data_IF_052093493396
#
_entry.id   IF_052093493396
#
_cell.length_a   1.000
_cell.length_b   1.000
_cell.length_c   1.000
_cell.angle_alpha   90.00
_cell.angle_beta   90.00
_cell.angle_gamma   90.00
#
_symmetry.space_group_name_H-M   'P 1'
#
loop_
_entity.id
_entity.type
_entity.pdbx_description
1 polymer ?
#
# COMPACT_ATOMS: atom_id res chain seq x y z
N UNK A 1 58.28 -70.94 -64.06
CA UNK A 1 57.81 -72.45 -64.24
C UNK A 1 57.88 -73.00 -62.73
N UNK A 2 57.22 -73.71 -62.61
CA UNK A 2 56.84 -74.60 -61.25
C UNK A 2 57.13 -76.12 -61.40
N UNK A 3 57.65 -76.93 -61.25
CA UNK A 3 57.83 -78.38 -61.28
C UNK A 3 56.36 -79.21 -61.10
N UNK A 4 55.85 -79.86 -62.04
CA UNK A 4 54.37 -80.73 -61.78
C UNK A 4 54.46 -81.60 -60.99
N UNK A 5 53.27 -82.28 -61.16
CA UNK A 5 52.31 -83.32 -60.16
C UNK A 5 53.87 -84.48 -60.43
N UNK A 6 54.06 -84.78 -61.99
CA UNK A 6 55.21 -85.90 -61.91
C UNK A 6 56.66 -86.01 -61.34
N UNK A 7 56.78 -84.56 -60.76
CA UNK A 7 58.63 -84.52 -60.30
C UNK A 7 59.75 -84.23 -61.50
N UNK A 8 58.99 -83.88 -62.80
CA UNK A 8 59.71 -84.23 -64.12
C UNK A 8 59.63 -82.66 -65.22
N UNK A 9 58.52 -82.24 -65.34
CA UNK A 9 58.30 -81.80 -65.95
C UNK A 9 58.05 -80.39 -65.15
N UNK A 10 58.10 -79.27 -66.10
CA UNK A 10 58.19 -77.76 -66.06
C UNK A 10 56.82 -77.46 -66.29
N UNK A 11 56.15 -76.60 -65.44
CA UNK A 11 55.12 -75.76 -66.14
C UNK A 11 54.96 -74.53 -65.63
N UNK A 12 54.60 -74.23 -66.65
CA UNK A 12 54.52 -72.23 -66.74
C UNK A 12 53.70 -72.25 -65.32
N UNK A 13 54.84 -71.71 -64.48
CA UNK A 13 54.21 -71.03 -63.13
C UNK A 13 53.22 -69.42 -63.24
N UNK A 14 52.60 -69.32 -62.68
CA UNK A 14 51.83 -67.71 -62.69
C UNK A 14 52.88 -66.91 -62.07
N UNK A 15 52.84 -65.82 -62.91
CA UNK A 15 54.49 -64.84 -62.76
C UNK A 15 54.11 -63.95 -61.65
N UNK A 16 53.04 -64.08 -60.74
CA UNK A 16 52.51 -63.41 -59.59
C UNK A 16 52.42 -64.50 -58.46
N UNK A 17 52.29 -65.84 -58.70
CA UNK A 17 52.85 -66.60 -57.62
C UNK A 17 53.89 -66.52 -56.68
N UNK A 18 55.37 -65.82 -57.30
CA UNK A 18 56.62 -65.77 -56.68
C UNK A 18 56.67 -64.41 -56.03
N UNK A 19 56.80 -64.05 -55.05
CA UNK A 19 56.92 -62.11 -54.38
C UNK A 19 55.91 -61.70 -54.97
N UNK A 20 54.35 -62.14 -55.00
CA UNK A 20 53.37 -61.10 -55.77
C UNK A 20 54.05 -60.34 -57.18
N UNK A 21 54.87 -61.49 -58.15
CA UNK A 21 55.15 -61.18 -59.08
C UNK A 21 56.41 -59.52 -59.12
N UNK A 22 56.83 -59.25 -57.97
CA UNK A 22 57.28 -58.16 -57.55
C UNK A 22 56.62 -56.79 -57.51
N UNK A 23 55.19 -57.13 -57.68
CA UNK A 23 54.55 -56.24 -57.40
C UNK A 23 54.29 -55.58 -56.06
N UNK A 24 53.92 -54.24 -55.84
CA UNK A 24 54.09 -53.64 -54.59
C UNK A 24 52.34 -53.99 -54.05
N UNK A 25 51.46 -54.02 -54.62
CA UNK A 25 50.38 -53.76 -53.72
C UNK A 25 49.36 -55.53 -55.20
N UNK A 26 48.89 -54.92 -56.01
CA UNK A 26 48.08 -55.92 -56.91
C UNK A 26 48.94 -56.16 -58.11
N UNK A 27 48.87 -57.76 -58.39
CA UNK A 27 49.50 -58.95 -59.19
C UNK A 27 48.63 -58.98 -59.93
N UNK A 28 48.12 -59.20 -61.33
CA UNK A 28 47.98 -60.02 -62.47
C UNK A 28 48.42 -60.57 -63.40
N UNK A 29 48.64 -61.67 -63.67
CA UNK A 29 49.22 -62.53 -64.89
C UNK A 29 48.72 -62.27 -66.31
N UNK A 30 49.50 -61.68 -67.31
CA UNK A 30 49.30 -61.14 -68.15
C UNK A 30 50.11 -62.17 -69.42
N UNK A 31 49.87 -63.17 -70.08
CA UNK A 31 50.89 -63.58 -71.26
C UNK A 31 52.05 -64.00 -70.57
N UNK A 32 52.13 -64.45 -69.63
CA UNK A 32 53.52 -65.06 -68.75
C UNK A 32 53.99 -64.43 -68.19
N UNK A 33 53.50 -62.65 -68.42
CA UNK A 33 54.39 -61.92 -66.76
C UNK A 33 53.58 -61.49 -66.16
N UNK A 34 54.16 -61.04 -65.02
CA UNK A 34 53.42 -60.00 -63.76
C UNK A 34 53.13 -58.43 -64.17
N UNK A 35 51.31 -58.13 -64.07
CA UNK A 35 51.49 -56.78 -64.35
C UNK A 35 50.98 -56.50 -63.24
N UNK A 36 51.39 -55.13 -62.39
CA UNK A 36 50.99 -54.63 -61.37
C UNK A 36 50.15 -53.64 -61.55
N UNK A 37 49.45 -53.35 -60.64
CA UNK A 37 48.60 -52.17 -60.81
C UNK A 37 48.07 -52.21 -59.21
N UNK A 38 47.22 -50.72 -58.54
CA UNK A 38 47.42 -50.47 -57.34
C UNK A 38 45.65 -50.53 -57.29
N UNK A 39 45.64 -50.71 -55.36
CA UNK A 39 44.01 -50.15 -55.14
C UNK A 39 43.81 -48.90 -55.67
N UNK A 40 42.37 -48.93 -55.23
CA UNK A 40 41.66 -47.41 -56.01
C UNK A 40 42.18 -46.44 -54.62
N UNK A 41 42.64 -45.53 -55.16
CA UNK A 41 43.28 -43.82 -54.51
C UNK A 41 44.63 -44.10 -54.76
N UNK A 42 45.23 -44.85 -55.36
CA UNK A 42 46.51 -45.38 -55.47
C UNK A 42 47.00 -45.19 -57.03
N UNK A 43 47.93 -45.08 -57.05
CA UNK A 43 48.96 -44.88 -58.81
C UNK A 43 50.05 -45.68 -59.24
N UNK A 44 50.09 -46.59 -60.03
CA UNK A 44 51.48 -46.60 -60.36
C UNK A 44 52.23 -45.91 -60.74
N UNK A 45 53.36 -46.46 -60.01
CA UNK A 45 54.73 -45.24 -60.18
C UNK A 45 55.51 -45.60 -61.32
N UNK A 46 56.68 -45.22 -61.76
CA UNK A 46 57.28 -44.83 -62.72
C UNK A 46 58.37 -46.33 -62.77
N UNK A 47 58.60 -47.06 -61.22
CA UNK A 47 58.95 -48.57 -61.86
C UNK A 47 57.82 -49.45 -62.12
N UNK A 48 56.94 -49.15 -62.16
CA UNK A 48 55.61 -50.26 -62.97
C UNK A 48 56.03 -51.31 -61.77
N UNK A 49 55.72 -51.00 -60.42
CA UNK A 49 56.15 -52.23 -59.54
C UNK A 49 55.39 -51.83 -57.92
N UNK A 50 56.02 -50.37 -57.72
CA UNK A 50 55.32 -49.68 -56.83
C UNK A 50 54.59 -48.58 -56.50
N UNK A 51 53.14 -48.18 -55.69
CA UNK A 51 52.53 -47.53 -55.70
C UNK A 51 52.54 -46.46 -55.17
N UNK A 52 52.08 -45.22 -55.78
CA UNK A 52 51.88 -43.60 -55.26
C UNK A 52 50.69 -43.19 -54.78
N UNK A 53 50.34 -42.83 -53.75
CA UNK A 53 49.40 -42.06 -52.79
C UNK A 53 49.05 -40.90 -53.91
N UNK A 54 47.66 -40.92 -54.38
CA UNK A 54 46.79 -39.89 -55.06
C UNK A 54 46.65 -38.76 -53.93
N UNK A 55 47.25 -37.58 -54.03
CA UNK A 55 46.34 -36.87 -53.60
C UNK A 55 45.08 -35.92 -53.41
N UNK A 56 44.56 -36.32 -52.91
CA UNK A 56 43.30 -35.97 -53.30
C UNK A 56 42.72 -34.79 -52.98
N UNK A 57 43.49 -34.42 -51.80
CA UNK A 57 43.48 -32.49 -51.59
C UNK A 57 44.00 -31.95 -52.31
N UNK A 58 44.53 -32.69 -53.60
CA UNK A 58 44.73 -30.90 -54.33
C UNK A 58 43.26 -30.71 -55.01
N UNK A 59 43.02 -31.89 -55.21
CA UNK A 59 41.40 -31.63 -56.45
C UNK A 59 40.71 -30.37 -55.61
N UNK A 60 40.38 -28.99 -56.29
CA UNK A 60 39.79 -27.97 -55.64
C UNK A 60 37.82 -29.01 -55.53
N UNK A 61 37.77 -28.01 -54.18
CA UNK A 61 36.32 -28.21 -53.76
C UNK A 61 36.02 -29.81 -52.88
N UNK A 62 36.93 -31.05 -53.07
CA UNK A 62 36.54 -32.06 -52.67
C UNK A 62 36.03 -32.19 -50.95
N UNK A 63 36.18 -31.20 -50.18
CA UNK A 63 36.12 -30.94 -48.61
C UNK A 63 35.30 -29.58 -48.67
N UNK A 64 34.26 -29.82 -48.32
CA UNK A 64 33.82 -28.29 -47.61
C UNK A 64 34.87 -27.24 -46.72
N UNK A 65 35.56 -27.98 -46.02
CA UNK A 65 36.69 -27.27 -44.71
C UNK A 65 38.01 -27.80 -45.48
N UNK A 66 38.89 -28.61 -44.45
CA UNK A 66 40.28 -29.13 -44.33
C UNK A 66 40.14 -30.48 -44.83
N UNK A 67 41.06 -30.43 -45.73
CA UNK A 67 41.49 -31.86 -46.45
C UNK A 67 42.38 -32.41 -45.92
N UNK A 68 42.21 -33.41 -44.98
CA UNK A 68 43.71 -34.34 -45.10
C UNK A 68 43.79 -35.64 -45.61
N UNK A 69 45.01 -35.87 -46.99
CA UNK A 69 45.54 -36.75 -47.16
C UNK A 69 46.05 -37.57 -46.45
N UNK A 70 45.21 -39.24 -46.72
CA UNK A 70 46.05 -40.09 -45.96
C UNK A 70 46.25 -41.46 -47.07
N UNK A 71 47.04 -42.36 -46.96
CA UNK A 71 47.23 -43.42 -47.86
C UNK A 71 45.93 -44.48 -48.88
N UNK A 72 46.04 -44.06 -50.09
CA UNK A 72 44.71 -44.60 -50.55
C UNK A 72 43.36 -43.81 -50.28
N UNK A 73 43.57 -42.86 -49.43
CA UNK A 73 42.37 -42.34 -49.26
C UNK A 73 42.27 -40.92 -48.88
N UNK A 74 41.16 -40.16 -48.34
CA UNK A 74 40.98 -38.40 -47.90
C UNK A 74 40.16 -38.55 -46.55
N UNK A 75 40.38 -37.51 -45.70
CA UNK A 75 39.33 -37.61 -45.07
C UNK A 75 39.08 -35.86 -44.58
N UNK A 76 37.86 -35.17 -44.46
CA UNK A 76 37.71 -34.29 -44.37
C UNK A 76 37.45 -33.82 -43.45
N UNK A 77 38.15 -32.56 -42.88
CA UNK A 77 38.12 -32.25 -41.59
C UNK A 77 36.84 -31.12 -40.85
N UNK A 78 36.03 -30.83 -40.09
CA UNK A 78 35.38 -29.63 -39.76
C UNK A 78 35.87 -28.43 -39.10
N UNK A 79 36.17 -27.32 -39.31
CA UNK A 79 36.43 -26.27 -38.09
C UNK A 79 35.37 -26.46 -37.09
N UNK A 80 36.07 -25.91 -35.84
CA UNK A 80 35.23 -25.41 -34.46
C UNK A 80 33.99 -25.18 -35.15
N UNK A 81 32.54 -25.94 -34.11
CA UNK A 81 31.30 -25.61 -34.25
C UNK A 81 30.53 -26.24 -35.93
N UNK A 82 31.04 -27.24 -36.14
CA UNK A 82 30.72 -28.04 -37.55
C UNK A 82 30.77 -29.39 -37.16
N UNK A 83 29.91 -30.14 -37.87
CA UNK A 83 29.71 -31.43 -37.85
C UNK A 83 29.83 -32.02 -39.28
N UNK A 84 30.66 -33.10 -39.77
CA UNK A 84 30.82 -33.97 -41.12
C UNK A 84 29.18 -34.19 -41.10
N UNK A 85 29.25 -34.23 -42.26
CA UNK A 85 27.46 -34.60 -43.08
C UNK A 85 27.78 -36.15 -43.19
N UNK A 86 26.55 -36.78 -43.89
CA UNK A 86 26.51 -38.12 -44.52
C UNK A 86 27.32 -38.02 -45.79
N UNK A 87 27.29 -37.16 -46.20
CA UNK A 87 28.47 -37.44 -47.14
C UNK A 87 29.74 -37.04 -47.25
N UNK A 88 29.96 -37.43 -46.07
CA UNK A 88 32.04 -37.13 -45.57
C UNK A 88 32.66 -36.14 -46.14
N UNK A 89 32.11 -34.99 -46.78
CA UNK A 89 32.52 -34.59 -47.52
C UNK A 89 32.07 -32.44 -46.88
N UNK A 90 31.03 -32.27 -46.68
CA UNK A 90 29.99 -31.50 -46.48
C UNK A 90 30.40 -31.17 -44.42
N UNK A 91 30.43 -30.14 -44.37
CA UNK A 91 30.36 -29.56 -42.66
C UNK A 91 29.47 -28.59 -42.41
N UNK A 92 28.60 -28.89 -41.52
CA UNK A 92 27.21 -28.43 -41.61
C UNK A 92 27.72 -27.73 -39.84
N UNK A 93 27.17 -26.59 -39.93
CA UNK A 93 26.93 -26.17 -38.28
C UNK A 93 26.43 -26.89 -38.04
N UNK A 94 26.97 -27.23 -36.59
CA UNK A 94 26.14 -27.53 -35.15
C UNK A 94 25.17 -26.18 -34.80
N UNK A 95 24.11 -26.23 -35.09
CA UNK A 95 23.12 -25.48 -34.63
C UNK A 95 22.76 -26.39 -33.41
N UNK A 96 23.41 -25.60 -32.43
CA UNK A 96 23.28 -25.95 -30.79
C UNK A 96 21.85 -25.67 -30.90
N UNK A 97 21.24 -26.23 -30.77
CA UNK A 97 19.64 -26.57 -30.61
C UNK A 97 19.31 -25.55 -29.31
N UNK A 98 18.79 -24.64 -29.75
CA UNK A 98 18.67 -23.35 -28.61
C UNK A 98 17.19 -23.91 -28.33
N UNK A 99 17.30 -24.73 -27.49
CA UNK A 99 16.00 -25.40 -26.86
C UNK A 99 15.45 -23.96 -25.91
N UNK A 100 15.07 -23.25 -26.69
CA UNK A 100 13.73 -22.24 -26.11
C UNK A 100 13.90 -22.04 -24.43
N UNK A 101 14.63 -21.33 -23.74
CA UNK A 101 15.06 -21.77 -22.56
C UNK A 101 14.08 -20.89 -21.62
N UNK A 102 13.12 -20.93 -21.89
CA UNK A 102 11.61 -20.63 -20.92
C UNK A 102 10.74 -21.60 -21.17
N UNK A 103 10.83 -22.64 -21.71
CA UNK A 103 10.22 -24.07 -22.00
C UNK A 103 10.26 -24.28 -20.67
N UNK A 104 11.03 -24.54 -19.84
CA UNK A 104 11.25 -25.52 -18.84
C UNK A 104 10.82 -24.39 -17.46
N UNK A 105 10.32 -24.66 -16.81
CA UNK A 105 9.85 -23.96 -15.50
C UNK A 105 9.63 -22.23 -15.92
N UNK A 106 9.23 -21.57 -16.74
CA UNK A 106 9.41 -20.62 -17.64
C UNK A 106 11.09 -19.52 -17.01
N UNK A 107 11.97 -20.81 -17.77
CA UNK A 107 13.74 -20.62 -17.58
C UNK A 107 13.91 -19.94 -16.13
N UNK A 108 13.45 -20.31 -15.30
CA UNK A 108 13.51 -20.10 -13.27
C UNK A 108 13.13 -18.46 -13.76
N UNK A 109 12.45 -17.84 -14.12
CA UNK A 109 11.93 -16.22 -14.16
C UNK A 109 10.84 -16.25 -13.43
N UNK A 110 10.51 -15.46 -12.06
CA UNK A 110 9.34 -15.36 -11.23
C UNK A 110 8.19 -14.66 -12.18
N UNK A 111 8.16 -13.72 -12.83
CA UNK A 111 6.90 -13.54 -13.81
C UNK A 111 7.27 -13.49 -15.73
N UNK A 112 8.00 -13.01 -16.30
CA UNK A 112 8.10 -12.92 -18.10
C UNK A 112 9.46 -13.15 -18.16
N UNK A 113 9.73 -14.65 -18.88
CA UNK A 113 10.90 -15.25 -19.45
C UNK A 113 10.98 -14.65 -20.75
N UNK A 114 11.95 -14.31 -21.29
CA UNK A 114 12.05 -14.59 -22.86
C UNK A 114 13.83 -15.21 -23.37
N UNK A 115 13.82 -15.99 -24.30
CA UNK A 115 14.97 -16.51 -24.38
C UNK A 115 15.45 -15.81 -25.28
N UNK A 116 17.11 -15.81 -24.93
CA UNK A 116 18.31 -14.91 -25.35
C UNK A 116 19.50 -15.85 -25.62
N UNK A 117 20.60 -15.43 -25.67
CA UNK A 117 21.75 -15.69 -26.19
C UNK A 117 22.43 -16.54 -25.15
N UNK A 118 22.06 -15.96 -24.14
CA UNK A 118 22.92 -16.84 -22.74
C UNK A 118 22.29 -17.54 -21.91
N UNK A 119 20.72 -17.99 -22.45
CA UNK A 119 20.09 -18.95 -21.55
C UNK A 119 18.49 -17.68 -21.45
N UNK A 120 18.11 -18.03 -20.47
CA UNK A 120 16.76 -17.19 -19.69
C UNK A 120 17.14 -15.70 -20.00
N UNK A 121 16.43 -14.72 -20.06
CA UNK A 121 16.59 -13.71 -19.80
C UNK A 121 15.03 -12.51 -19.08
N UNK A 122 15.26 -12.94 -17.54
CA UNK A 122 13.91 -13.08 -17.13
C UNK A 122 13.92 -11.31 -17.05
N UNK A 123 12.02 -10.66 -16.88
CA UNK A 123 11.84 -9.59 -16.50
C UNK A 123 10.51 -9.46 -15.63
N UNK A 124 10.10 -8.27 -15.34
CA UNK A 124 8.95 -8.38 -14.14
C UNK A 124 8.46 -7.21 -14.60
N UNK A 125 6.90 -7.89 -14.12
CA UNK A 125 5.46 -7.10 -14.77
C UNK A 125 6.01 -5.61 -14.26
N UNK A 126 5.10 -4.67 -14.68
CA UNK A 126 4.92 -2.92 -14.27
C UNK A 126 4.44 -3.16 -12.65
N UNK A 127 4.98 -2.09 -11.47
CA UNK A 127 5.15 -2.21 -10.34
C UNK A 127 6.15 -3.31 -9.78
N UNK A 128 7.21 -4.01 -10.29
CA UNK A 128 8.26 -4.96 -9.52
C UNK A 128 9.49 -4.62 -10.27
N UNK A 129 9.92 -4.55 -9.66
CA UNK A 129 11.92 -4.71 -9.66
C UNK A 129 12.26 -6.12 -9.94
N UNK A 130 13.49 -6.16 -10.88
CA UNK A 130 14.35 -7.41 -11.06
C UNK A 130 15.71 -7.38 -9.91
N UNK A 131 15.56 -8.47 -9.13
CA UNK A 131 16.72 -8.27 -8.19
C UNK A 131 18.00 -8.98 -8.80
N UNK A 132 18.73 -8.99 -7.87
CA UNK A 132 20.28 -8.90 -7.97
C UNK A 132 20.69 -10.61 -8.80
N UNK A 133 19.39 -11.31 -8.44
CA UNK A 133 19.51 -12.99 -9.06
C UNK A 133 19.06 -13.01 -10.32
N UNK A 134 18.76 -12.10 -10.95
CA UNK A 134 18.24 -11.84 -12.18
C UNK A 134 16.61 -12.72 -12.32
N UNK A 135 16.11 -13.22 -12.03
CA UNK A 135 15.22 -14.30 -11.73
C UNK A 135 14.14 -13.94 -10.92
N UNK A 136 13.92 -13.36 -9.78
CA UNK A 136 13.01 -12.71 -8.81
C UNK A 136 12.66 -11.22 -9.27
N UNK A 137 11.40 -11.23 -8.49
CA UNK A 137 10.79 -9.54 -8.81
C UNK A 137 10.22 -9.92 -7.27
N UNK A 138 10.31 -8.59 -6.66
CA UNK A 138 9.95 -8.00 -5.85
C UNK A 138 9.19 -6.73 -6.08
N UNK A 139 8.04 -6.03 -5.44
CA UNK A 139 7.19 -5.31 -5.52
C UNK A 139 8.08 -3.58 -5.33
N UNK A 140 7.87 -2.59 -6.17
CA UNK A 140 8.40 -1.19 -6.27
C UNK A 140 7.54 -0.77 -5.35
N UNK A 141 8.09 -0.58 -3.54
CA UNK A 141 7.49 0.22 -2.45
C UNK A 141 7.20 1.64 -3.34
N UNK A 142 6.50 2.25 -3.82
CA UNK A 142 6.17 3.42 -4.76
C UNK A 142 6.22 4.40 -3.02
N UNK A 143 5.31 3.97 -1.96
CA UNK A 143 4.97 4.58 -0.78
C UNK A 143 6.81 5.17 -0.18
N UNK A 144 7.09 3.80 0.25
CA UNK A 144 8.61 4.36 0.63
C UNK A 144 9.98 4.43 0.23
N UNK A 145 9.70 4.66 -1.82
CA UNK A 145 10.23 5.39 -2.15
C UNK A 145 9.89 7.22 -2.79
N UNK A 146 8.71 7.21 -1.89
CA UNK A 146 8.16 8.74 -2.46
C UNK A 146 7.68 9.15 -4.00
N UNK A 147 7.74 8.06 -4.66
CA UNK A 147 7.35 8.52 -6.22
C UNK A 147 5.92 8.49 -6.43
N UNK A 148 5.15 7.86 -5.96
CA UNK A 148 3.96 8.36 -5.64
C UNK A 148 2.96 9.11 -6.00
N UNK A 149 1.79 9.53 -6.03
CA UNK A 149 0.95 11.24 -6.47
C UNK A 149 -0.15 10.98 -5.56
N UNK A 150 -0.45 10.15 -4.74
CA UNK A 150 -1.28 10.43 -3.65
C UNK A 150 -0.81 11.84 -2.43
N UNK A 151 -2.10 12.85 -2.37
CA UNK A 151 -1.88 13.76 -1.87
C UNK A 151 -1.94 13.43 -0.51
N UNK A 152 -2.69 12.41 0.10
CA UNK A 152 -2.46 12.24 1.72
C UNK A 152 -1.45 10.91 1.96
N UNK A 153 -2.64 9.97 2.05
CA UNK A 153 -1.97 8.56 2.41
C UNK A 153 -1.61 7.91 1.27
N UNK A 154 -0.31 7.26 1.76
CA UNK A 154 -0.02 6.15 -0.04
C UNK A 154 -0.24 4.51 0.95
N UNK A 155 -0.60 3.73 0.07
CA UNK A 155 -0.69 2.32 1.00
C UNK A 155 -0.50 1.64 -0.80
N UNK A 156 0.68 1.23 -0.28
CA UNK A 156 1.63 -0.08 -0.97
C UNK A 156 0.41 -1.08 -1.19
N UNK A 157 0.36 -1.45 -2.59
CA UNK A 157 -0.04 -2.73 -2.58
C UNK A 157 0.94 -3.61 -3.80
N UNK A 158 1.19 -4.87 -4.17
CA UNK A 158 1.64 -5.66 -4.93
C UNK A 158 0.94 -5.59 -6.27
N UNK A 159 2.23 -4.52 -7.04
CA UNK A 159 2.40 -4.26 -8.20
C UNK A 159 1.82 -2.67 -8.45
N UNK A 160 2.08 -2.16 -7.75
CA UNK A 160 1.83 -0.59 -7.50
C UNK A 160 1.08 0.19 -5.89
N UNK A 161 0.47 1.23 -6.26
CA UNK A 161 0.20 1.38 -4.83
C UNK A 161 -1.99 1.98 -4.82
N UNK A 162 -2.34 2.51 -3.53
CA UNK A 162 -3.04 3.16 -3.81
C UNK A 162 -3.20 4.08 -2.51
N UNK A 163 -4.20 5.26 -3.31
CA UNK A 163 -4.33 6.59 -1.83
C UNK A 163 -5.05 6.43 -1.19
N UNK A 164 -4.98 6.59 -0.20
CA UNK A 164 -5.67 6.97 0.87
C UNK A 164 -6.50 8.55 1.74
N UNK A 165 -7.19 8.95 1.75
CA UNK A 165 -7.60 9.95 2.71
C UNK A 165 -7.73 9.94 3.85
N UNK A 166 -7.62 11.08 4.45
CA UNK A 166 -8.20 11.26 5.92
C UNK A 166 -9.36 11.04 6.53
N UNK A 167 -9.81 11.09 6.89
CA UNK A 167 -11.20 11.36 7.89
C UNK A 167 -11.46 12.62 7.20
N UNK A 168 -12.79 12.80 7.07
CA UNK A 168 -13.50 14.26 6.64
C UNK A 168 -12.85 14.12 4.98
N UNK A 169 -12.25 13.15 4.12
CA UNK A 169 -11.87 13.72 3.12
C UNK A 169 -12.14 12.08 2.38
N UNK A 170 -13.25 12.32 0.79
CA UNK A 170 -12.84 11.52 0.21
C UNK A 170 -12.09 11.41 -1.14
N UNK A 171 -11.65 10.11 -1.64
CA UNK A 171 -10.66 10.22 -2.90
C UNK A 171 -11.40 10.78 -4.19
N UNK A 172 -10.55 11.39 -4.87
CA UNK A 172 -11.54 12.07 -5.96
C UNK A 172 -11.12 10.93 -7.12
N UNK A 173 -12.10 11.50 -8.17
CA UNK A 173 -11.83 10.52 -9.13
C UNK A 173 -10.81 9.92 -9.98
N UNK A 174 -9.64 11.10 -9.72
CA UNK A 174 -8.63 10.81 -10.17
C UNK A 174 -7.72 9.74 -9.66
N UNK A 175 -8.37 9.21 -8.79
CA UNK A 175 -7.50 7.95 -7.91
C UNK A 175 -6.54 8.77 -6.84
N UNK A 176 -6.01 9.95 -6.75
CA UNK A 176 -4.86 10.62 -6.50
C UNK A 176 -5.43 11.75 -4.93
N UNK A 177 -5.99 12.21 -5.29
CA UNK A 177 -6.89 13.74 -4.97
C UNK A 177 -7.84 13.18 -4.16
N UNK A 178 -8.03 14.12 -2.93
CA UNK A 178 -8.54 13.93 -1.72
C UNK A 178 -9.28 14.89 -1.59
N UNK A 179 -10.64 15.53 -1.63
CA UNK A 179 -11.55 16.79 -1.44
C UNK A 179 -12.14 16.46 -0.18
N UNK A 180 -12.44 17.28 0.13
CA UNK A 180 -13.06 17.67 1.65
C UNK A 180 -14.73 17.15 1.15
N UNK A 181 -14.96 16.43 2.30
CA UNK A 181 -16.77 15.97 2.56
C UNK A 181 -17.50 17.12 2.97
N UNK A 182 -18.26 18.01 2.18
CA UNK A 182 -19.19 19.15 2.62
C UNK A 182 -20.61 17.84 3.70
N UNK A 183 -20.24 17.65 4.84
CA UNK A 183 -21.25 17.24 5.60
C UNK A 183 -22.31 18.30 6.12
N UNK A 184 -22.47 19.15 5.46
CA UNK A 184 -23.55 20.29 5.67
C UNK A 184 -24.38 20.03 4.47
N UNK A 185 -24.31 19.32 3.63
CA UNK A 185 -24.94 18.90 3.06
C UNK A 185 -25.89 17.75 3.02
N UNK A 186 -25.56 16.95 3.93
CA UNK A 186 -26.36 16.07 4.11
C UNK A 186 -26.98 16.26 5.69
N UNK A 187 -28.06 16.19 5.79
CA UNK A 187 -29.11 16.28 7.56
C UNK A 187 -28.43 17.88 8.06
N UNK A 188 -28.09 18.70 7.37
CA UNK A 188 -27.34 19.50 7.83
C UNK A 188 -26.16 19.66 9.02
N UNK A 189 -24.70 18.24 8.79
CA UNK A 189 -23.96 17.84 9.54
C UNK A 189 -24.63 17.19 10.77
N UNK A 190 -26.02 17.09 11.06
CA UNK A 190 -26.54 17.36 12.48
C UNK A 190 -26.48 18.27 13.35
N UNK A 191 -25.98 19.15 12.72
CA UNK A 191 -26.33 20.93 13.72
C UNK A 191 -27.64 21.14 13.25
N UNK A 192 -28.41 21.80 14.65
CA UNK A 192 -29.31 22.44 14.74
C UNK A 192 -30.06 23.10 14.42
N UNK A 193 -28.60 24.21 14.13
CA UNK A 193 -29.24 25.77 13.21
C UNK A 193 -28.23 26.01 12.41
N UNK A 194 -27.47 26.75 12.05
CA UNK A 194 -26.45 27.05 10.94
C UNK A 194 -25.41 25.77 11.12
N UNK A 195 -25.04 25.21 9.91
CA UNK A 195 -23.86 24.29 9.27
C UNK A 195 -23.00 25.20 8.76
N UNK A 196 -21.42 25.10 9.10
CA UNK A 196 -20.41 25.35 8.43
C UNK A 196 -19.45 24.65 7.97
N UNK A 197 -19.15 24.45 6.51
CA UNK A 197 -18.29 23.41 6.42
C UNK A 197 -16.38 23.88 6.37
N UNK A 198 -15.73 22.78 6.43
CA UNK A 198 -14.73 23.30 7.03
C UNK A 198 -13.81 22.34 6.36
N UNK A 199 -12.33 22.51 6.03
CA UNK A 199 -11.47 21.32 5.64
C UNK A 199 -11.29 20.30 7.03
N UNK A 200 -12.04 18.93 6.44
CA UNK A 200 -11.87 18.17 6.63
C UNK A 200 -12.83 17.85 8.30
N UNK A 201 -13.99 18.56 8.30
CA UNK A 201 -15.14 18.42 9.70
C UNK A 201 -16.30 19.85 8.81
N UNK A 202 -16.49 19.92 10.08
CA UNK A 202 -17.92 20.54 10.06
C UNK A 202 -17.67 21.69 11.11
N UNK A 203 -18.34 22.58 11.55
CA UNK A 203 -18.78 23.34 12.72
C UNK A 203 -20.32 24.09 12.81
N UNK A 204 -21.10 23.66 13.77
CA UNK A 204 -22.32 24.05 14.06
C UNK A 204 -22.33 25.56 14.61
N UNK A 205 -23.31 26.59 14.24
CA UNK A 205 -23.19 27.74 15.16
C UNK A 205 -24.43 27.94 15.29
N UNK A 206 -25.20 28.67 16.19
CA UNK A 206 -26.34 29.09 16.58
C UNK A 206 -26.90 30.32 16.13
N UNK A 207 -27.60 30.36 15.71
CA UNK A 207 -28.54 31.99 15.66
C UNK A 207 -29.24 32.81 16.92
N UNK A 208 -28.84 34.36 16.58
CA UNK A 208 -28.64 35.13 17.80
C UNK A 208 -30.20 34.42 18.92
N UNK A 209 -29.77 34.37 20.38
CA UNK A 209 -30.32 33.94 21.35
C UNK A 209 -30.09 32.54 21.68
N UNK A 210 -29.53 32.05 21.03
CA UNK A 210 -29.14 30.66 21.62
C UNK A 210 -27.33 30.16 21.29
N UNK A 211 -27.21 29.55 22.26
CA UNK A 211 -25.79 29.11 22.86
C UNK A 211 -25.92 27.39 22.26
N UNK A 212 -24.65 27.33 21.60
CA UNK A 212 -24.29 25.70 21.04
C UNK A 212 -23.83 24.57 22.46
N UNK A 213 -24.60 24.31 22.33
CA UNK A 213 -24.54 22.49 23.48
C UNK A 213 -23.93 21.26 22.54
N UNK A 214 -23.64 20.38 23.34
CA UNK A 214 -22.84 19.26 22.72
C UNK A 214 -22.32 19.16 21.34
N UNK A 215 -21.77 20.37 20.55
CA UNK A 215 -21.34 20.87 19.59
C UNK A 215 -22.23 20.97 18.43
N UNK A 216 -23.76 20.16 18.61
CA UNK A 216 -24.47 20.16 17.22
C UNK A 216 -25.96 21.06 17.67
N UNK A 217 -26.11 21.12 18.79
CA UNK A 217 -27.44 21.79 19.74
C UNK A 217 -27.84 22.95 20.05
N UNK A 218 -28.63 23.72 20.10
CA UNK A 218 -28.59 25.21 20.68
C UNK A 218 -29.80 25.30 21.78
N UNK A 219 -29.05 25.93 22.64
CA UNK A 219 -30.54 26.08 23.50
C UNK A 219 -30.11 27.18 23.60
N UNK A 220 -31.80 27.80 24.17
CA UNK A 220 -32.23 29.48 24.13
C UNK A 220 -31.36 29.77 25.45
N UNK A 221 -30.81 31.06 25.20
CA UNK A 221 -30.47 31.96 25.98
C UNK A 221 -31.54 32.40 27.02
N UNK A 222 -31.94 32.73 27.56
CA UNK A 222 -32.48 33.62 28.60
C UNK A 222 -31.44 34.41 29.31
N UNK A 223 -32.13 36.19 29.67
CA UNK A 223 -30.82 36.65 30.79
C UNK A 223 -32.10 37.80 31.54
N UNK A 224 -31.54 37.94 32.45
CA UNK A 224 -32.19 38.92 33.51
C UNK A 224 -30.76 40.20 33.81
N UNK A 225 -31.33 41.09 33.40
CA UNK A 225 -31.38 42.57 33.17
C UNK A 225 -31.42 43.12 34.90
N UNK A 226 -30.62 43.60 35.71
CA UNK A 226 -30.92 44.30 36.36
C UNK A 226 -30.10 46.01 36.50
N UNK A 227 -30.93 46.99 35.83
CA UNK A 227 -30.51 48.42 36.00
C UNK A 227 -30.30 48.64 37.42
N UNK A 228 -29.61 50.36 37.61
CA UNK A 228 -29.77 50.78 38.98
C UNK A 228 -31.14 50.99 39.77
N UNK A 229 -31.58 51.05 39.08
CA UNK A 229 -33.48 50.86 39.68
C UNK A 229 -34.20 49.80 39.76
N UNK A 230 -33.18 48.65 39.87
CA UNK A 230 -34.05 47.73 40.45
C UNK A 230 -35.12 46.92 39.74
N UNK A 231 -35.90 47.58 38.27
CA UNK A 231 -36.73 46.46 37.46
C UNK A 231 -35.73 45.94 36.86
N UNK A 232 -36.66 44.77 37.25
CA UNK A 232 -36.04 42.95 36.55
C UNK A 232 -36.78 42.95 35.26
N UNK A 233 -36.15 43.30 33.86
CA UNK A 233 -36.28 42.91 32.55
C UNK A 233 -36.25 41.56 32.19
N UNK A 234 -36.96 40.53 32.34
CA UNK A 234 -36.81 39.46 31.46
C UNK A 234 -36.98 39.58 29.92
N UNK A 235 -36.07 39.16 28.98
CA UNK A 235 -36.02 39.13 27.62
C UNK A 235 -35.44 38.02 27.00
N UNK A 236 -36.92 37.46 26.27
CA UNK A 236 -36.75 36.23 25.79
C UNK A 236 -36.21 36.25 24.25
N UNK A 237 -34.82 35.77 23.95
CA UNK A 237 -34.58 35.37 22.99
C UNK A 237 -34.58 36.57 21.50
N UNK A 238 -34.87 37.26 21.36
CA UNK A 238 -35.26 38.58 20.84
C UNK A 238 -33.79 39.23 20.30
N UNK A 239 -33.52 39.65 21.13
CA UNK A 239 -32.41 40.99 21.32
C UNK A 239 -30.97 39.84 20.89
N UNK A 240 -30.53 40.81 19.88
CA UNK A 240 -29.16 40.56 19.64
C UNK A 240 -28.32 41.34 20.66
N UNK A 241 -27.55 39.90 21.08
CA UNK A 241 -26.15 40.37 22.12
C UNK A 241 -25.52 41.53 21.45
N UNK A 242 -25.37 41.27 20.26
CA UNK A 242 -24.12 43.09 19.65
C UNK A 242 -25.46 44.00 19.59
N UNK A 243 -26.41 43.88 19.78
CA UNK A 243 -27.26 45.54 19.79
C UNK A 243 -27.20 46.00 21.62
N UNK A 244 -27.12 44.82 22.39
CA UNK A 244 -27.30 45.51 23.76
C UNK A 244 -25.56 46.06 24.07
N UNK A 245 -24.75 45.19 23.31
CA UNK A 245 -23.34 45.40 23.28
C UNK A 245 -22.89 46.76 22.24
N UNK A 246 -23.50 47.11 21.42
CA UNK A 246 -23.00 47.78 20.22
C UNK A 246 -22.64 49.17 20.87
N UNK A 247 -23.60 49.90 21.79
CA UNK A 247 -23.24 51.06 22.44
C UNK A 247 -22.09 51.22 23.45
N UNK A 248 -21.58 50.11 24.31
CA UNK A 248 -21.02 49.79 24.97
C UNK A 248 -19.33 49.20 24.41
N UNK A 249 -19.20 48.49 23.40
CA UNK A 249 -17.67 47.95 22.98
C UNK A 249 -16.53 48.53 22.60
N UNK A 250 -16.72 50.36 22.70
CA UNK A 250 -15.43 50.79 22.64
C UNK A 250 -14.41 50.78 23.81
N UNK A 251 -14.76 49.98 24.65
CA UNK A 251 -13.73 49.64 25.75
C UNK A 251 -13.23 48.77 25.98
N UNK A 252 -13.69 47.33 25.40
CA UNK A 252 -13.28 46.18 25.00
C UNK A 252 -11.83 45.44 23.92
N UNK A 253 -10.90 47.07 23.58
CA UNK A 253 -9.64 46.29 22.64
C UNK A 253 -9.03 46.09 23.76
N UNK A 254 -8.41 44.65 24.39
CA UNK A 254 -7.78 44.61 25.33
C UNK A 254 -8.07 44.01 26.85
N UNK A 255 -8.74 42.92 26.75
CA UNK A 255 -7.44 41.90 27.60
C UNK A 255 -8.11 40.49 27.14
N UNK A 256 -7.24 39.66 26.95
CA UNK A 256 -6.87 38.24 27.06
C UNK A 256 -7.79 37.73 28.10
N UNK A 257 -8.57 37.05 28.33
CA UNK A 257 -8.05 35.44 28.98
C UNK A 257 -9.57 34.64 28.73
N UNK A 258 -9.60 33.42 28.40
CA UNK A 258 -10.36 32.33 28.64
C UNK A 258 -9.96 32.42 29.98
N UNK A 259 -11.03 31.94 30.99
CA UNK A 259 -10.73 31.44 32.19
C UNK A 259 -11.90 29.97 32.61
N UNK A 260 -11.45 28.58 32.40
CA UNK A 260 -12.60 27.36 32.68
C UNK A 260 -12.47 27.84 33.95
N UNK A 261 -13.79 28.22 33.95
CA UNK A 261 -14.89 27.49 34.72
C UNK A 261 -16.23 28.09 34.87
N UNK A 262 -17.09 27.54 34.65
CA UNK A 262 -19.00 28.11 34.75
C UNK A 262 -19.28 28.39 35.86
N UNK A 263 -19.37 29.32 36.60
CA UNK A 263 -19.63 30.15 37.43
C UNK A 263 -19.74 31.91 37.28
N UNK A 264 -21.09 32.05 36.78
CA UNK A 264 -20.89 33.81 36.95
C UNK A 264 -20.00 34.74 36.47
N UNK A 265 -19.72 35.35 35.03
CA UNK A 265 -19.07 36.24 34.79
C UNK A 265 -19.46 37.77 34.80
N UNK A 266 -18.97 37.90 35.94
CA UNK A 266 -18.99 39.40 36.61
C UNK A 266 -18.06 40.61 36.17
N UNK A 267 -18.42 40.81 35.11
CA UNK A 267 -18.04 42.16 34.37
C UNK A 267 -18.36 43.36 35.82
N UNK A 268 -17.56 44.25 36.22
CA UNK A 268 -17.58 45.13 37.49
C UNK A 268 -16.81 46.24 36.84
N UNK A 269 -17.40 47.44 35.87
CA UNK A 269 -16.65 48.52 36.13
C UNK A 269 -17.96 49.24 35.64
N UNK A 270 -18.42 50.25 36.61
CA UNK A 270 -19.60 50.68 36.65
C UNK A 270 -21.13 49.64 36.61
N UNK A 271 -21.40 49.88 37.39
CA UNK A 271 -22.93 49.35 37.78
C UNK A 271 -23.97 48.81 37.05
N UNK A 272 -23.54 48.09 36.01
CA UNK A 272 -24.26 47.51 34.93
C UNK A 272 -24.09 45.80 35.34
N UNK A 273 -24.85 44.88 35.92
CA UNK A 273 -24.36 43.35 36.21
C UNK A 273 -25.41 43.00 35.50
N UNK A 274 -24.85 42.09 34.01
CA UNK A 274 -25.81 41.12 33.47
C UNK A 274 -25.77 39.56 33.59
N UNK A 275 -26.50 38.88 34.85
CA UNK A 275 -26.38 37.91 35.02
C UNK A 275 -27.34 36.98 33.56
N UNK A 276 -26.45 36.69 33.12
CA UNK A 276 -26.91 35.35 32.21
C UNK A 276 -27.58 33.65 32.57
N UNK A 277 -28.99 33.43 32.51
CA UNK A 277 -29.53 32.61 32.74
C UNK A 277 -29.69 31.29 31.69
N UNK A 278 -29.84 30.50 31.59
CA UNK A 278 -29.87 29.24 30.91
C UNK A 278 -31.11 28.50 31.48
N UNK A 279 -32.51 29.47 31.12
CA UNK A 279 -33.80 28.74 31.19
C UNK A 279 -34.53 27.19 30.47
N UNK A 280 -34.10 26.33 31.27
CA UNK A 280 -34.50 24.81 31.17
C UNK A 280 -35.73 24.99 29.90
N UNK A 281 -36.28 24.20 29.06
CA UNK A 281 -37.44 23.74 28.67
C UNK A 281 -38.25 22.81 29.34
N UNK A 282 -39.42 23.80 29.57
CA UNK A 282 -40.62 22.94 30.53
C UNK A 282 -40.60 21.37 30.76
N UNK A 283 -40.66 21.14 32.31
CA UNK A 283 -40.21 20.27 32.40
C UNK A 283 -38.49 19.79 32.97
N UNK A 284 -37.85 20.78 32.54
CA UNK A 284 -36.48 19.91 33.12
C UNK A 284 -35.64 21.29 33.74
N UNK A 285 -34.93 21.19 34.59
CA UNK A 285 -34.29 22.02 35.77
C UNK A 285 -32.90 21.90 36.13
N UNK A 286 -32.01 22.41 37.12
CA UNK A 286 -30.68 22.58 37.02
C UNK A 286 -29.84 22.71 36.57
N UNK A 287 -28.57 22.57 36.46
CA UNK A 287 -27.05 23.28 35.91
C UNK A 287 -27.12 22.44 34.68
N UNK A 288 -26.88 23.20 33.70
CA UNK A 288 -27.08 22.35 32.17
C UNK A 288 -28.60 22.14 31.56
N UNK A 289 -29.61 21.79 32.25
CA UNK A 289 -30.83 21.48 32.34
C UNK A 289 -30.92 19.68 32.03
N UNK A 290 -30.38 19.49 33.04
CA UNK A 290 -30.30 17.62 32.92
C UNK A 290 -31.18 16.73 33.80
N UNK A 291 -31.53 17.39 34.94
CA UNK A 291 -32.55 17.10 35.79
C UNK A 291 -34.07 17.49 35.36
N UNK A 292 -34.84 16.06 35.18
CA UNK A 292 -36.61 16.67 35.03
C UNK A 292 -37.53 16.61 36.08
N UNK A 293 -38.18 17.07 36.19
CA UNK A 293 -39.75 16.96 37.39
C UNK A 293 -40.20 16.07 37.46
N UNK A 294 -39.78 14.88 36.44
CA UNK A 294 -40.25 13.95 36.77
C UNK A 294 -39.78 12.83 37.17
N UNK A 295 -38.61 13.26 38.17
CA UNK A 295 -37.76 12.92 38.87
C UNK A 295 -38.42 13.48 40.30
N UNK A 296 -39.01 14.39 40.38
CA UNK A 296 -39.67 14.78 41.73
C UNK A 296 -40.50 13.99 42.23
N UNK A 297 -39.59 13.42 44.03
CA UNK A 297 -40.87 12.71 44.53
C UNK A 297 -42.16 13.75 44.52
N UNK A 298 -42.43 14.46 44.50
CA UNK A 298 -43.46 15.93 44.90
C UNK A 298 -43.23 16.71 43.79
N UNK A 299 -43.75 18.13 44.19
CA UNK A 299 -44.31 18.88 43.59
C UNK A 299 -42.58 19.65 43.01
N UNK A 300 -42.86 20.00 42.01
CA UNK A 300 -41.66 20.54 40.99
C UNK A 300 -42.02 22.02 40.91
N UNK A 301 -40.86 23.00 41.29
CA UNK A 301 -41.24 24.23 41.54
C UNK A 301 -40.08 24.63 40.47
N UNK A 302 -40.97 25.04 38.91
CA UNK A 302 -40.06 26.11 38.24
C UNK A 302 -39.52 27.30 38.37
N UNK A 303 -39.91 28.12 39.55
CA UNK A 303 -39.57 29.57 39.77
C UNK A 303 -38.22 29.32 41.06
N UNK A 304 -38.59 28.52 41.59
CA UNK A 304 -37.31 28.28 42.37
C UNK A 304 -36.23 27.06 42.38
N UNK A 305 -35.93 26.78 41.12
CA UNK A 305 -34.85 25.85 40.39
C UNK A 305 -34.53 24.45 41.17
N UNK A 306 -35.99 23.64 41.32
CA UNK A 306 -35.98 22.45 41.51
C UNK A 306 -37.16 21.90 41.64
N UNK A 307 -36.86 20.70 42.60
CA UNK A 307 -38.07 20.22 43.49
C UNK A 307 -38.54 20.43 44.71
N UNK A 308 -39.69 20.33 45.39
CA UNK A 308 -39.87 20.65 46.72
C UNK A 308 -39.76 19.40 47.59
N UNK A 309 -38.66 19.20 48.08
CA UNK A 309 -38.90 17.70 49.10
C UNK A 309 -39.96 18.13 50.13
N UNK A 310 -40.13 16.78 50.40
CA UNK A 310 -41.12 16.19 51.75
C UNK A 310 -40.23 16.81 52.51
N UNK A 311 -40.80 16.31 54.26
CA UNK A 311 -39.90 16.73 55.27
C UNK A 311 -39.02 15.29 55.61
N UNK A 312 -37.74 15.90 56.09
CA UNK A 312 -36.39 14.92 56.12
C UNK A 312 -35.67 14.49 54.95
N UNK A 313 -36.29 15.34 53.67
CA UNK A 313 -35.16 15.22 52.20
C UNK A 313 -34.66 16.28 51.80
N UNK A 314 -33.59 16.03 51.38
CA UNK A 314 -33.23 17.00 50.78
C UNK A 314 -32.16 17.01 49.01
N UNK A 315 -31.38 17.75 48.51
CA UNK A 315 -30.94 17.16 47.09
C UNK A 315 -31.78 18.31 45.85
N UNK A 316 -31.53 18.55 44.70
CA UNK A 316 -32.15 18.81 43.49
C UNK A 316 -33.55 17.86 43.40
N UNK A 317 -33.30 16.77 43.66
CA UNK A 317 -34.50 15.38 43.46
C UNK A 317 -34.90 15.07 44.66
N UNK A 318 -34.88 15.43 45.86
CA UNK A 318 -35.06 14.83 47.13
C UNK A 318 -34.66 13.62 47.42
N UNK A 319 -33.80 13.08 46.86
CA UNK A 319 -33.31 11.42 47.22
C UNK A 319 -32.43 11.55 48.31
N UNK A 320 -31.82 12.98 48.96
CA UNK A 320 -31.11 12.54 50.17
C UNK A 320 -31.58 12.66 51.18
N UNK A 321 -31.55 12.62 52.56
CA UNK A 321 -31.90 12.48 53.84
C UNK A 321 -31.06 13.72 54.20
N UNK A 322 -32.22 14.70 55.18
CA UNK A 322 -31.77 16.13 55.45
C UNK A 322 -29.98 15.81 56.09
N UNK A 323 -29.44 16.77 56.12
CA UNK A 323 -28.25 17.04 57.21
C UNK A 323 -28.54 17.26 58.43
N UNK A 324 -27.88 16.59 59.05
CA UNK A 324 -27.83 16.39 60.80
C UNK A 324 -27.56 17.59 61.42
N UNK A 325 -28.72 18.04 62.24
CA UNK A 325 -29.32 18.94 62.92
C UNK A 325 -30.34 19.96 62.15
N UNK A 326 -30.87 19.34 61.20
CA UNK A 326 -31.63 19.88 60.47
C UNK A 326 -32.77 18.95 59.72
N UNK A 327 -34.41 19.94 60.21
CA UNK A 327 -35.59 18.90 59.42
C UNK A 327 -36.54 19.99 59.12
N UNK A 328 -38.05 19.26 58.84
CA UNK A 328 -38.86 20.21 57.79
C UNK A 328 -38.96 19.74 56.52
N UNK A 329 -39.77 20.60 55.72
CA UNK A 329 -39.51 20.26 54.66
C UNK A 329 -38.28 21.52 53.73
N UNK A 330 -37.57 20.83 52.78
CA UNK A 330 -36.30 20.99 52.82
C UNK A 330 -35.09 21.31 53.48
N UNK A 331 -35.42 20.68 54.47
CA UNK A 331 -34.51 20.91 55.74
C UNK A 331 -34.16 22.39 55.95
N UNK A 332 -35.28 22.86 55.85
CA UNK A 332 -34.89 24.63 56.49
C UNK A 332 -35.34 24.89 58.05
N UNK A 333 -35.22 23.75 58.56
CA UNK A 333 -35.50 24.50 60.25
C UNK A 333 -34.04 23.75 60.78
N UNK A 334 -33.87 24.15 61.96
CA UNK A 334 -32.38 23.83 62.53
C UNK A 334 -33.18 23.27 64.23
N UNK A 335 -32.78 22.25 64.79
CA UNK A 335 -32.80 21.77 66.14
C UNK A 335 -32.05 22.26 67.45
N UNK A 336 -32.74 23.16 68.22
CA UNK A 336 -32.33 23.79 69.18
C UNK A 336 -32.02 22.74 70.35
N UNK A 337 -31.05 21.98 70.22
CA UNK A 337 -29.79 20.69 70.97
C UNK A 337 -28.75 20.97 71.49
N UNK A 338 -28.24 21.44 71.14
CA UNK A 338 -26.80 21.56 71.44
C UNK A 338 -25.74 22.70 71.32
N UNK A 339 -25.80 23.70 72.72
CA UNK A 339 -25.49 25.01 72.93
C UNK A 339 -24.07 25.28 72.21
N UNK A 340 -23.17 26.07 71.82
CA UNK A 340 -21.80 26.90 71.66
C UNK A 340 -22.66 28.35 71.09
N UNK A 341 -22.25 29.28 72.29
CA UNK A 341 -22.74 30.44 71.97
C UNK A 341 -21.90 31.40 71.20
N UNK A 342 -22.58 32.10 70.40
CA UNK A 342 -21.78 33.39 69.38
C UNK A 342 -21.70 33.78 68.50
N UNK A 343 -22.55 34.71 67.62
CA UNK A 343 -21.58 35.23 66.34
C UNK A 343 -22.89 34.81 64.97
N UNK A 344 -23.11 35.76 64.67
CA UNK A 344 -23.67 36.09 63.33
C UNK A 344 -24.94 35.17 62.79
N UNK A 345 -26.06 35.22 62.42
CA UNK A 345 -27.36 34.24 61.47
C UNK A 345 -26.79 34.83 60.00
N UNK A 346 -25.69 33.79 59.85
CA UNK A 346 -25.75 33.26 58.28
C UNK A 346 -26.47 33.19 57.59
N UNK A 347 -26.79 33.84 56.94
CA UNK A 347 -27.36 33.47 55.16
C UNK A 347 -26.29 32.82 54.80
N UNK A 348 -27.07 31.49 54.67
CA UNK A 348 -25.92 30.85 53.67
C UNK A 348 -26.44 30.72 52.55
N UNK A 349 -26.22 31.18 51.38
CA UNK A 349 -26.39 31.02 49.73
C UNK A 349 -25.91 29.28 49.86
N UNK A 350 -27.09 28.54 49.17
CA UNK A 350 -27.03 27.40 48.99
C UNK A 350 -25.97 27.58 47.83
N UNK A 351 -24.99 26.96 47.62
CA UNK A 351 -23.90 26.32 46.75
C UNK A 351 -22.98 27.16 46.33
N UNK A 352 -21.38 26.93 47.11
CA UNK A 352 -20.10 26.84 46.11
C UNK A 352 -20.28 25.47 45.66
N UNK A 353 -20.09 25.32 44.61
CA UNK A 353 -19.19 23.93 44.20
C UNK A 353 -17.69 24.60 43.10
#
# INVERSE_FOLDING_TARGET
>A
YRLAVDGRTCEAADACSVNNGGCLDLCREELGRARCSCRMGLTLAEDQVSCTDVDECQTPGICSHRCQNTWGSYQCLCNSGYQLGTDLRSCYMIDMEVINSCLDNNGGCKHMCKHGPGGAMCSCHAGYLLQPDQRSCEDEDECSTGSHRCQQECVNTPGGYACACHNGYALSTDGFSCNDVDECERENGGCEHDCRNTAGSFVCSCRRGYILVERTRCNMVDYDYTDEDYSSLSSRGDLDISTVLEDDFNVLKGSTSIVDNWENITYAEQAKVVTIHTRCVPGYFGPNCTLQCSDCPGECDLEAEGCICETGKSGPVCDQPCPKGFYGPGCNQASSLGNIPGGLGVRIPFYKF
#
